data_IF_939899780762
#
_entry.id   IF_939899780762
#
_cell.length_a   1.000
_cell.length_b   1.000
_cell.length_c   1.000
_cell.angle_alpha   90.00
_cell.angle_beta   90.00
_cell.angle_gamma   90.00
#
_symmetry.space_group_name_H-M   'P 1'
#
loop_
_entity.id
_entity.type
_entity.pdbx_description
1 polymer ?
#
# COMPACT_ATOMS: atom_id res chain seq x y z
N UNK A 1 7.17 25.27 -24.90
CA UNK A 1 6.95 24.66 -26.12
C UNK A 1 7.38 23.29 -26.60
N UNK A 2 6.42 22.47 -27.09
CA UNK A 2 7.13 20.89 -26.95
C UNK A 2 7.54 20.81 -28.05
N UNK A 3 8.69 19.71 -28.40
CA UNK A 3 10.05 19.59 -28.89
C UNK A 3 9.33 18.70 -30.16
N UNK A 4 9.73 18.97 -31.67
CA UNK A 4 9.41 18.09 -32.96
C UNK A 4 9.39 16.73 -32.25
N UNK A 5 8.26 16.45 -32.57
CA UNK A 5 8.03 15.20 -32.32
C UNK A 5 7.11 14.48 -31.11
N UNK A 6 7.05 15.64 -29.95
CA UNK A 6 6.80 15.51 -28.61
C UNK A 6 5.22 15.88 -28.67
N UNK A 7 4.36 15.39 -28.04
CA UNK A 7 2.76 15.88 -27.51
C UNK A 7 2.81 17.28 -26.97
N UNK A 8 1.47 17.63 -26.82
CA UNK A 8 1.63 18.45 -26.05
C UNK A 8 1.37 18.36 -24.45
N UNK A 9 2.17 19.15 -23.23
CA UNK A 9 2.05 19.13 -22.31
C UNK A 9 0.59 18.94 -21.44
N UNK A 10 0.22 18.05 -20.92
CA UNK A 10 -1.19 17.58 -20.32
C UNK A 10 -0.93 17.28 -18.66
N UNK A 11 -1.76 18.10 -18.51
CA UNK A 11 -1.81 19.07 -16.93
C UNK A 11 -3.76 18.50 -16.74
N UNK A 12 -3.66 18.21 -15.26
CA UNK A 12 -4.56 18.49 -14.65
C UNK A 12 -5.86 19.58 -14.86
N UNK A 13 -7.30 19.39 -15.10
CA UNK A 13 -7.86 20.44 -16.12
C UNK A 13 -8.40 21.47 -15.01
N UNK A 14 -7.97 21.28 -13.30
CA UNK A 14 -8.17 22.50 -12.38
C UNK A 14 -6.85 23.69 -12.50
N UNK A 15 -5.48 22.82 -12.66
CA UNK A 15 -4.48 23.72 -12.50
C UNK A 15 -3.56 23.49 -14.17
N UNK A 16 -4.61 23.85 -14.90
CA UNK A 16 -3.89 23.66 -16.47
C UNK A 16 -2.51 24.65 -16.82
N UNK A 17 -2.37 25.66 -15.97
CA UNK A 17 -0.92 26.90 -16.54
C UNK A 17 0.38 26.18 -15.91
N UNK A 18 0.28 25.49 -14.61
CA UNK A 18 1.68 25.26 -13.71
C UNK A 18 1.42 23.61 -12.91
N UNK A 19 2.47 23.17 -12.62
CA UNK A 19 2.80 22.11 -11.72
C UNK A 19 1.96 22.42 -10.05
N UNK A 20 1.33 21.50 -9.56
CA UNK A 20 0.57 21.46 -8.44
C UNK A 20 2.18 20.79 -8.12
N UNK A 21 2.41 21.78 -7.26
CA UNK A 21 3.33 21.43 -6.05
C UNK A 21 3.09 21.05 -4.74
N UNK A 22 1.96 21.57 -4.41
CA UNK A 22 1.36 21.26 -2.81
C UNK A 22 -0.08 20.99 -3.17
N UNK A 23 -0.18 19.94 -2.70
CA UNK A 23 -1.67 19.16 -3.00
C UNK A 23 -2.98 20.05 -2.25
N UNK A 24 -2.67 20.28 -1.11
CA UNK A 24 -3.31 21.28 -0.21
C UNK A 24 -2.33 22.53 0.58
N UNK A 25 -2.59 23.36 1.31
CA UNK A 25 -2.10 24.59 1.90
C UNK A 25 -1.82 23.89 2.91
N UNK A 26 -0.33 24.35 3.41
CA UNK A 26 0.02 23.73 5.04
C UNK A 26 0.88 21.94 4.64
N UNK A 27 0.66 21.54 3.48
CA UNK A 27 0.91 20.26 3.15
C UNK A 27 2.43 20.34 2.38
N UNK A 28 3.35 19.88 3.12
CA UNK A 28 4.83 20.26 2.27
C UNK A 28 5.45 18.96 2.09
N UNK A 29 5.03 18.15 3.16
CA UNK A 29 5.70 16.54 3.56
C UNK A 29 4.88 15.62 3.39
N UNK A 30 5.37 14.44 2.79
CA UNK A 30 4.37 13.20 3.17
C UNK A 30 3.73 13.55 4.60
N UNK A 31 4.37 13.14 5.80
CA UNK A 31 3.74 13.46 7.07
C UNK A 31 2.80 14.20 7.20
N UNK A 32 2.46 15.54 6.40
CA UNK A 32 2.02 16.72 6.58
C UNK A 32 0.72 16.20 6.09
N UNK A 33 0.51 15.28 5.11
CA UNK A 33 -0.60 14.59 4.75
C UNK A 33 -1.57 14.04 5.87
N UNK A 34 -1.05 12.64 6.65
CA UNK A 34 -1.51 12.20 7.15
C UNK A 34 -1.67 12.86 8.46
N UNK A 35 -1.04 13.83 8.86
CA UNK A 35 -1.55 14.82 9.89
C UNK A 35 -3.24 15.60 9.95
N UNK A 36 -3.05 16.04 8.42
CA UNK A 36 -4.05 16.91 8.22
C UNK A 36 -5.54 15.72 7.74
N UNK A 37 -5.24 15.22 6.94
CA UNK A 37 -6.36 13.80 7.20
C UNK A 37 -6.76 13.13 8.64
N UNK A 38 -5.96 13.09 9.03
CA UNK A 38 -6.10 12.72 11.17
C UNK A 38 -7.26 13.63 11.38
N UNK A 39 -6.65 15.31 11.05
CA UNK A 39 -7.73 16.67 11.50
C UNK A 39 -9.20 16.13 11.21
N UNK A 40 -9.19 15.44 9.60
CA UNK A 40 -10.11 16.04 8.85
C UNK A 40 -11.67 14.96 8.99
N UNK A 41 -10.66 14.05 9.13
CA UNK A 41 -11.13 12.63 9.16
C UNK A 41 -11.64 12.01 10.47
N UNK A 42 -10.54 11.81 11.67
CA UNK A 42 -10.92 11.86 12.72
C UNK A 42 -10.78 10.26 13.23
N UNK A 43 -12.06 10.18 13.92
CA UNK A 43 -11.72 8.53 13.88
C UNK A 43 -12.58 8.02 13.21
N UNK A 44 -12.75 8.10 11.70
CA UNK A 44 -12.95 7.50 10.64
C UNK A 44 -12.07 6.16 10.64
N UNK A 45 -12.46 4.84 10.23
CA UNK A 45 -11.76 3.89 9.37
C UNK A 45 -10.97 4.14 8.54
N UNK A 46 -9.50 4.15 8.31
CA UNK A 46 -8.66 4.34 6.69
C UNK A 46 -8.05 2.82 6.22
N UNK A 47 -7.31 2.22 7.58
CA UNK A 47 -6.75 0.70 7.07
C UNK A 47 -7.25 -0.06 7.92
N UNK A 48 -7.50 -1.81 7.27
CA UNK A 48 -8.09 -2.75 7.18
C UNK A 48 -7.27 -3.78 6.97
N UNK A 49 -7.16 -4.44 7.90
CA UNK A 49 -6.56 -6.35 7.34
C UNK A 49 -7.46 -7.25 7.70
N UNK A 50 -7.21 -8.25 7.78
CA UNK A 50 -7.39 -9.95 8.38
C UNK A 50 -6.07 -10.54 8.62
N UNK A 51 -6.41 -11.61 9.45
CA UNK A 51 -5.23 -12.27 9.80
C UNK A 51 -5.60 -13.35 9.33
N UNK A 52 -4.73 -14.41 9.26
CA UNK A 52 -4.61 -15.26 8.52
C UNK A 52 -5.12 -16.44 9.87
N UNK A 53 -5.97 -17.38 10.15
CA UNK A 53 -6.23 -17.91 11.35
C UNK A 53 -6.00 -19.38 10.93
N UNK A 54 -6.22 -20.18 9.69
CA UNK A 54 -5.61 -21.45 9.54
C UNK A 54 -5.63 -21.54 7.96
N UNK A 55 -4.80 -22.74 7.70
CA UNK A 55 -4.40 -22.39 6.08
C UNK A 55 -4.60 -24.17 5.98
N UNK A 56 -5.54 -23.59 5.00
CA UNK A 56 -5.91 -25.54 4.25
C UNK A 56 -5.26 -25.89 2.91
N UNK A 57 -4.87 -26.83 3.07
CA UNK A 57 -4.29 -27.49 1.79
C UNK A 57 -5.22 -29.03 1.44
N UNK A 58 -5.45 -28.51 -0.30
CA UNK A 58 -6.54 -30.03 -0.64
C UNK A 58 -5.35 -30.13 -1.77
N UNK A 59 -5.04 -31.45 -2.09
CA UNK A 59 -5.33 -31.79 -3.71
C UNK A 59 -6.19 -32.10 -4.94
N UNK A 60 -6.20 -31.38 -6.07
CA UNK A 60 -6.93 -31.42 -7.07
C UNK A 60 -6.51 -31.85 -8.40
N UNK A 61 -7.16 -33.09 -8.65
CA UNK A 61 -6.88 -33.16 -9.81
C UNK A 61 -7.08 -32.12 -11.06
N UNK A 62 -6.53 -31.60 -11.92
CA UNK A 62 -6.24 -30.52 -13.02
C UNK A 62 -5.93 -31.62 -13.87
N UNK A 63 -7.08 -31.61 -15.15
CA UNK A 63 -7.25 -31.57 -16.82
C UNK A 63 -6.16 -30.73 -17.47
N UNK A 64 -5.11 -30.92 -17.90
CA UNK A 64 -4.87 -30.27 -19.00
C UNK A 64 -4.70 -30.87 -20.55
N UNK A 65 -4.55 -29.76 -21.79
CA UNK A 65 -4.65 -30.49 -22.86
C UNK A 65 -2.99 -30.17 -23.13
N UNK A 66 -2.28 -31.42 -23.08
CA UNK A 66 -0.88 -31.16 -23.85
C UNK A 66 -1.05 -32.35 -25.03
N UNK A 67 -0.29 -31.36 -26.34
CA UNK A 67 -0.52 -32.11 -27.98
C UNK A 67 -1.48 -33.02 -27.80
N UNK A 68 -2.64 -32.16 -28.01
CA UNK A 68 -3.96 -32.26 -28.34
C UNK A 68 -4.13 -34.00 -27.18
N UNK A 69 -4.00 -34.14 -26.56
CA UNK A 69 -4.68 -35.41 -25.16
C UNK A 69 -4.49 -34.66 -23.76
N UNK A 70 -5.61 -35.65 -23.26
CA UNK A 70 -5.94 -35.10 -22.08
C UNK A 70 -4.91 -35.83 -21.02
N UNK A 71 -4.06 -34.90 -19.78
CA UNK A 71 -3.32 -35.11 -19.18
C UNK A 71 -4.01 -34.92 -17.71
N UNK A 72 -4.01 -35.69 -16.50
CA UNK A 72 -4.67 -35.28 -15.34
C UNK A 72 -3.12 -35.18 -14.41
N UNK A 73 -3.32 -33.80 -14.18
CA UNK A 73 -1.89 -33.53 -13.31
C UNK A 73 -2.38 -33.39 -11.76
N UNK A 74 -1.99 -33.86 -10.46
CA UNK A 74 -2.47 -33.54 -9.48
C UNK A 74 -1.95 -32.02 -8.85
N UNK A 75 -2.21 -31.21 -8.40
CA UNK A 75 -2.34 -29.95 -7.72
C UNK A 75 -2.34 -29.97 -6.50
N UNK A 76 -1.57 -29.47 -5.82
CA UNK A 76 -1.92 -29.29 -4.16
C UNK A 76 -2.35 -27.45 -4.31
N UNK A 77 -3.35 -27.24 -3.56
CA UNK A 77 -4.14 -26.00 -3.36
C UNK A 77 -4.01 -25.50 -2.55
N UNK A 78 -3.58 -24.50 -2.37
CA UNK A 78 -3.68 -23.62 -0.80
C UNK A 78 -4.70 -22.30 -0.29
N UNK A 79 -5.42 -22.80 0.29
CA UNK A 79 -6.92 -21.64 0.90
C UNK A 79 -6.18 -21.09 2.65
N UNK A 80 -6.66 -19.93 2.41
CA UNK A 80 -6.38 -18.89 3.46
C UNK A 80 -7.64 -19.05 4.22
N UNK A 81 -7.98 -19.54 5.52
CA UNK A 81 -8.83 -18.77 6.47
C UNK A 81 -8.88 -17.46 7.16
N UNK A 82 -9.34 -16.50 6.82
CA UNK A 82 -8.52 -15.20 7.71
C UNK A 82 -9.76 -15.12 8.53
N UNK A 83 -9.30 -14.07 9.22
CA UNK A 83 -10.20 -13.32 10.57
C UNK A 83 -11.15 -12.46 9.95
N UNK A 84 -12.22 -11.93 10.92
CA UNK A 84 -13.19 -10.75 10.76
C UNK A 84 -12.20 -9.76 10.39
N UNK A 85 -12.71 -8.53 9.81
CA UNK A 85 -11.92 -7.59 9.21
C UNK A 85 -11.61 -6.64 10.45
N UNK A 86 -9.98 -6.05 10.90
CA UNK A 86 -9.74 -5.67 11.75
C UNK A 86 -9.37 -3.63 11.00
N UNK A 87 -10.39 -2.85 11.78
CA UNK A 87 -9.63 -1.82 11.51
C UNK A 87 -9.09 -0.34 11.94
N UNK A 88 -7.90 0.24 11.53
CA UNK A 88 -7.61 1.37 12.59
C UNK A 88 -7.90 2.99 11.82
N UNK A 89 -8.17 4.05 12.86
CA UNK A 89 -8.71 4.97 12.05
C UNK A 89 -7.66 6.11 11.95
N UNK A 90 -7.79 7.15 11.19
CA UNK A 90 -6.71 7.82 11.14
C UNK A 90 -6.20 8.43 11.80
N UNK A 91 -6.80 8.95 13.15
CA UNK A 91 -6.00 9.50 14.71
C UNK A 91 -4.98 8.11 14.95
N UNK A 92 -5.33 6.86 14.95
CA UNK A 92 -4.26 5.97 15.44
C UNK A 92 -3.03 5.81 14.07
N UNK A 93 -3.42 5.79 12.87
CA UNK A 93 -2.49 6.01 11.85
C UNK A 93 -1.47 7.06 11.92
N UNK A 94 -1.85 8.22 12.76
CA UNK A 94 -0.73 9.50 12.98
C UNK A 94 0.09 9.28 13.82
N UNK A 95 -0.62 9.21 14.84
CA UNK A 95 -0.15 8.60 16.32
C UNK A 95 1.10 7.73 15.87
N UNK A 96 0.60 6.40 15.30
CA UNK A 96 1.74 5.29 14.67
C UNK A 96 2.64 5.79 13.94
N UNK A 97 2.48 6.64 13.23
CA UNK A 97 3.24 7.55 12.09
C UNK A 97 4.57 8.32 13.25
N UNK A 98 4.09 8.84 14.08
CA UNK A 98 4.82 9.60 14.82
C UNK A 98 6.04 8.88 15.79
N UNK A 99 5.14 7.48 16.33
CA UNK A 99 6.15 6.70 17.42
C UNK A 99 7.19 5.94 16.66
N UNK A 100 7.04 5.47 15.15
CA UNK A 100 7.75 4.19 14.48
C UNK A 100 9.22 5.46 14.12
N UNK A 101 9.04 6.65 14.20
CA UNK A 101 10.46 7.54 13.94
C UNK A 101 10.99 7.56 15.64
N UNK A 102 10.82 7.74 16.84
CA UNK A 102 10.99 7.99 17.61
C UNK A 102 12.14 6.31 17.92
N UNK A 103 10.92 5.15 18.02
CA UNK A 103 11.37 3.74 18.27
C UNK A 103 12.98 3.36 16.89
N UNK A 104 12.93 3.98 15.57
CA UNK A 104 14.30 4.02 14.93
C UNK A 104 15.39 4.77 15.41
N UNK A 105 14.82 6.25 15.90
CA UNK A 105 16.10 6.32 16.55
C UNK A 105 16.37 6.30 17.60
N UNK A 106 15.89 5.70 18.80
CA UNK A 106 15.99 4.66 19.83
C UNK A 106 17.02 3.45 19.42
N UNK A 107 16.75 2.93 18.61
CA UNK A 107 17.45 1.66 18.01
C UNK A 107 18.66 2.26 17.15
N UNK A 108 19.37 3.76 17.04
CA UNK A 108 20.50 3.92 16.61
C UNK A 108 20.71 4.45 15.62
N UNK A 109 18.87 4.62 14.69
CA UNK A 109 18.75 4.84 12.83
C UNK A 109 18.53 6.23 13.11
N UNK A 110 19.52 6.78 12.15
CA UNK A 110 19.60 8.79 12.42
C UNK A 110 19.27 9.06 10.46
N UNK A 111 19.70 10.17 10.58
CA UNK A 111 19.85 10.65 9.13
C UNK A 111 20.83 10.26 8.42
N UNK A 112 20.45 10.03 7.27
CA UNK A 112 21.63 9.52 6.17
C UNK A 112 21.98 8.30 6.23
N UNK A 113 21.10 7.59 7.45
CA UNK A 113 21.30 5.10 7.68
C UNK A 113 20.35 5.33 6.47
N UNK A 114 21.08 4.07 6.18
CA UNK A 114 20.33 3.05 4.74
C UNK A 114 19.22 2.20 5.57
N UNK A 115 18.30 2.45 5.74
CA UNK A 115 17.19 1.02 6.00
C UNK A 115 16.37 0.67 5.06
N UNK A 116 16.49 -0.44 5.18
CA UNK A 116 15.98 -1.73 4.20
C UNK A 116 14.44 -2.50 4.88
N UNK A 117 13.64 -2.51 3.81
CA UNK A 117 12.18 -2.86 4.48
C UNK A 117 12.36 -4.02 3.75
N UNK A 118 11.87 -4.86 4.44
CA UNK A 118 11.85 -6.08 3.61
C UNK A 118 10.90 -7.05 4.07
N UNK A 119 9.52 -6.85 3.69
CA UNK A 119 8.06 -7.50 4.64
C UNK A 119 7.06 -7.97 3.43
N UNK A 120 6.43 -8.75 3.58
CA UNK A 120 5.06 -9.17 2.49
C UNK A 120 4.34 -7.87 2.54
N UNK A 121 3.52 -8.21 1.10
CA UNK A 121 2.56 -7.04 0.89
C UNK A 121 0.97 -8.13 1.09
N UNK A 122 0.53 -7.13 2.26
CA UNK A 122 -0.73 -7.80 2.62
C UNK A 122 -1.65 -6.70 2.38
#
# INVERSE_FOLDING_TARGET
MPSDGEGEVRRVAICPDRLVTQPFEGVEVIPDVVALAAQVHGTKEIMGWRDIVTIHEEEKEVKKAVGGQEVTEKKNWTYFELSDYQFITYVEVAERIQELPRGLLHHGIHKDDVFNIYAQTR
#
